data_IF_034508156660
#
_entry.id   IF_034508156660
#
_cell.length_a   1.000
_cell.length_b   1.000
_cell.length_c   1.000
_cell.angle_alpha   90.00
_cell.angle_beta   90.00
_cell.angle_gamma   90.00
#
_symmetry.space_group_name_H-M   'P 1'
#
loop_
_entity.id
_entity.type
_entity.pdbx_description
1 polymer ?
#
# COMPACT_ATOMS: atom_id res chain seq x y z
N UNK A 1 41.15 -14.31 6.81
CA UNK A 1 40.64 -12.94 6.73
C UNK A 1 39.92 -12.48 6.43
N UNK A 2 38.28 -11.72 6.87
CA UNK A 2 37.41 -11.27 6.26
C UNK A 2 37.64 -9.96 5.58
N UNK A 3 37.29 -9.88 4.08
CA UNK A 3 37.12 -8.82 3.31
C UNK A 3 36.78 -7.77 4.49
N UNK A 4 37.29 -6.19 4.01
CA UNK A 4 37.02 -5.80 5.08
C UNK A 4 36.03 -4.69 3.90
N UNK A 5 34.76 -4.67 3.62
CA UNK A 5 33.92 -4.49 2.90
C UNK A 5 33.77 -2.23 3.37
N UNK A 6 33.40 -1.46 2.38
CA UNK A 6 33.53 -0.10 2.88
C UNK A 6 32.49 0.65 2.22
N UNK A 7 31.52 0.91 2.24
CA UNK A 7 30.78 1.79 1.54
C UNK A 7 30.11 3.15 2.36
N UNK A 8 29.85 4.19 1.55
CA UNK A 8 29.35 5.25 1.96
C UNK A 8 27.99 4.74 1.37
N UNK A 9 26.63 5.30 2.38
CA UNK A 9 25.55 5.78 2.13
C UNK A 9 25.27 6.71 2.11
N UNK A 10 24.37 7.43 0.81
CA UNK A 10 23.95 8.75 0.78
C UNK A 10 22.05 9.04 0.97
N UNK A 11 22.18 9.80 1.83
CA UNK A 11 20.43 10.52 1.40
C UNK A 11 21.11 12.14 0.24
N UNK A 12 20.16 12.32 -0.40
CA UNK A 12 19.95 13.34 -1.16
C UNK A 12 18.59 14.04 -1.36
N UNK A 13 19.04 14.98 -0.98
CA UNK A 13 17.34 16.15 -1.24
C UNK A 13 17.46 17.12 -1.93
N UNK A 14 16.82 17.34 -3.12
CA UNK A 14 17.37 18.19 -4.33
C UNK A 14 18.87 18.19 -4.55
N UNK A 15 19.19 16.34 -4.84
CA UNK A 15 20.73 16.46 -5.26
C UNK A 15 21.61 16.50 -4.53
N UNK A 16 21.19 17.30 -3.36
CA UNK A 16 22.47 17.26 -2.32
C UNK A 16 22.68 16.74 -1.36
N UNK A 17 24.00 16.16 -0.50
CA UNK A 17 23.92 14.74 0.54
C UNK A 17 22.99 15.79 1.85
N UNK A 18 22.37 15.42 2.08
CA UNK A 18 21.37 15.99 3.30
C UNK A 18 22.37 14.71 4.52
N UNK A 19 22.67 13.44 4.12
CA UNK A 19 22.91 12.93 4.91
C UNK A 19 24.30 12.00 4.37
N UNK A 20 25.23 11.51 5.06
CA UNK A 20 26.57 10.75 4.54
C UNK A 20 26.88 9.97 5.37
N UNK A 21 26.22 8.90 5.86
CA UNK A 21 26.95 7.71 6.65
C UNK A 21 27.49 6.72 6.13
N UNK A 22 28.93 6.42 6.65
CA UNK A 22 30.19 5.49 6.80
C UNK A 22 29.42 4.00 7.04
N UNK A 23 29.22 2.96 6.26
CA UNK A 23 29.00 1.58 6.35
C UNK A 23 30.35 0.45 5.99
N UNK A 24 30.26 -0.28 6.98
CA UNK A 24 31.38 -1.43 7.32
C UNK A 24 31.09 -2.96 6.97
N UNK A 25 29.67 -3.19 6.96
CA UNK A 25 29.06 -4.38 6.82
C UNK A 25 27.85 -4.46 5.80
N UNK A 26 27.60 -5.43 5.09
CA UNK A 26 26.55 -6.34 4.53
C UNK A 26 25.55 -5.24 5.16
N UNK A 27 25.33 -5.81 6.54
CA UNK A 27 24.03 -5.74 7.45
C UNK A 27 23.70 -4.28 7.61
N UNK A 28 24.91 -3.11 7.86
CA UNK A 28 24.47 -2.21 7.90
C UNK A 28 24.10 -1.23 6.65
N UNK A 29 24.68 -1.99 5.45
CA UNK A 29 23.97 -1.05 4.07
C UNK A 29 22.38 -1.56 3.89
N UNK A 30 22.29 -2.85 4.17
CA UNK A 30 20.36 -3.37 4.88
C UNK A 30 19.88 -2.19 5.94
N UNK A 31 20.60 -1.94 6.93
CA UNK A 31 19.84 -1.45 7.23
C UNK A 31 19.53 0.12 6.93
N UNK A 32 20.86 0.86 6.53
CA UNK A 32 20.79 2.05 6.14
C UNK A 32 19.41 2.08 4.87
N UNK A 33 19.70 1.30 3.69
CA UNK A 33 18.77 1.29 2.93
C UNK A 33 17.08 0.73 3.24
N UNK A 34 16.94 0.22 4.54
CA UNK A 34 15.69 0.40 4.97
C UNK A 34 15.08 1.14 5.75
N UNK A 35 16.31 2.17 6.17
CA UNK A 35 15.98 3.45 6.69
C UNK A 35 15.05 4.56 5.84
N UNK A 36 16.21 4.50 4.23
CA UNK A 36 16.02 5.58 3.84
C UNK A 36 15.66 4.93 2.43
N UNK A 37 14.86 4.05 2.13
CA UNK A 37 14.43 3.66 0.75
C UNK A 37 12.90 3.81 0.69
N UNK A 38 12.10 4.65 2.02
CA UNK A 38 11.09 4.51 2.26
C UNK A 38 10.72 6.47 2.24
N UNK A 39 10.35 6.67 0.56
CA UNK A 39 10.47 8.37 0.56
C UNK A 39 8.64 8.61 0.92
N UNK A 40 8.26 8.19 2.10
CA UNK A 40 6.76 8.03 2.32
C UNK A 40 6.33 8.94 3.85
N UNK A 41 7.35 8.67 4.73
CA UNK A 41 7.22 9.38 6.23
C UNK A 41 8.24 10.26 6.49
N UNK A 42 9.30 10.98 5.46
CA UNK A 42 9.51 12.53 5.81
C UNK A 42 7.96 12.90 4.89
N UNK A 43 8.56 14.70 5.19
CA UNK A 43 7.74 15.59 4.70
C UNK A 43 8.40 15.96 3.71
N UNK A 44 9.17 15.65 3.12
CA UNK A 44 10.34 16.12 2.42
C UNK A 44 10.81 15.68 0.91
N UNK A 45 10.35 16.88 -0.39
CA UNK A 45 10.17 16.16 -1.33
C UNK A 45 11.70 15.31 -1.21
N UNK A 46 10.99 14.20 -2.41
CA UNK A 46 12.54 13.47 -3.16
C UNK A 46 13.61 13.24 -3.09
N UNK A 47 13.48 12.23 -1.77
CA UNK A 47 14.71 11.63 -1.65
C UNK A 47 15.29 10.70 -2.48
N UNK A 48 16.40 10.86 -3.03
CA UNK A 48 17.24 9.73 -3.89
C UNK A 48 18.21 9.09 -2.61
N UNK A 49 18.32 8.13 -2.57
CA UNK A 49 19.76 7.02 -2.09
C UNK A 49 20.71 6.37 -3.17
N UNK A 50 21.69 6.56 -2.58
CA UNK A 50 22.99 6.08 -3.32
C UNK A 50 23.91 4.98 -2.70
N UNK A 51 24.38 4.21 -2.70
CA UNK A 51 25.05 3.69 -1.80
C UNK A 51 26.84 3.60 -3.03
N UNK A 52 28.06 3.65 -2.31
CA UNK A 52 29.19 3.89 -2.97
C UNK A 52 30.28 2.98 -2.40
N UNK A 53 30.33 1.93 -3.09
CA UNK A 53 31.95 1.43 -2.57
C UNK A 53 32.88 2.12 -2.78
N UNK A 54 33.35 2.57 -1.37
CA UNK A 54 34.74 3.38 -1.59
C UNK A 54 35.90 2.90 -1.77
N UNK A 55 35.82 1.41 -1.58
CA UNK A 55 37.28 0.49 -2.51
C UNK A 55 37.54 0.65 -3.91
N UNK A 56 36.41 0.95 -4.79
CA UNK A 56 36.50 0.72 -5.90
C UNK A 56 35.74 2.42 -6.80
N UNK A 57 35.53 2.96 -5.92
CA UNK A 57 34.96 4.13 -6.28
C UNK A 57 33.91 4.02 -7.10
N UNK A 58 32.99 3.39 -6.57
CA UNK A 58 32.19 3.09 -7.46
C UNK A 58 30.51 2.94 -7.16
N UNK A 59 29.79 3.92 -7.83
CA UNK A 59 28.53 3.92 -7.12
C UNK A 59 27.76 2.25 -7.27
N UNK A 60 27.05 1.50 -6.11
CA UNK A 60 26.51 0.68 -6.39
C UNK A 60 25.31 -0.04 -6.18
N UNK A 61 24.54 1.43 -5.77
CA UNK A 61 22.62 1.82 -5.81
C UNK A 61 22.40 2.78 -6.25
N UNK A 62 21.36 3.21 -6.68
CA UNK A 62 20.57 4.46 -6.81
C UNK A 62 18.86 4.11 -6.79
N UNK A 63 18.28 4.81 -5.91
CA UNK A 63 17.11 4.97 -6.29
C UNK A 63 16.85 6.63 -5.81
N UNK A 64 16.19 6.49 -7.30
CA UNK A 64 15.54 8.43 -6.99
C UNK A 64 14.14 8.64 -6.25
N UNK A 65 13.30 9.27 -5.77
CA UNK A 65 12.03 9.34 -5.12
C UNK A 65 11.73 8.15 -5.03
N UNK A 66 12.41 6.83 -4.50
CA UNK A 66 11.71 5.41 -4.10
C UNK A 66 11.51 5.09 -5.13
N UNK A 67 12.26 5.38 -6.44
CA UNK A 67 12.73 4.15 -7.82
C UNK A 67 13.69 3.87 -7.89
N UNK A 68 14.17 2.54 -8.15
CA UNK A 68 15.12 2.22 -8.29
C UNK A 68 15.83 2.27 -10.28
N UNK A 69 16.83 3.37 -9.40
CA UNK A 69 17.39 3.56 -11.43
C UNK A 69 18.83 2.63 -11.48
N UNK A 70 18.83 2.03 -10.69
CA UNK A 70 20.51 1.19 -10.64
C UNK A 70 20.43 0.45 -9.64
N UNK A 71 20.82 -1.08 -9.99
CA UNK A 71 21.40 -1.84 -8.27
C UNK A 71 22.32 -3.03 -8.72
N UNK A 72 23.40 -2.90 -8.25
CA UNK A 72 24.71 -3.33 -8.14
C UNK A 72 24.51 -4.52 -6.85
N UNK A 73 24.41 -4.37 -6.12
CA UNK A 73 23.84 -4.81 -4.52
C UNK A 73 23.86 -6.14 -4.22
N UNK A 74 23.46 -6.81 -5.12
CA UNK A 74 23.64 -8.53 -5.23
C UNK A 74 24.55 -8.94 -5.35
N UNK A 75 25.83 -8.33 -6.47
CA UNK A 75 27.48 -8.43 -6.27
C UNK A 75 27.70 -8.84 -5.59
N UNK A 76 27.51 -8.00 -4.14
CA UNK A 76 27.67 -7.51 -2.24
C UNK A 76 26.94 -8.31 -1.82
N UNK A 77 26.44 -9.61 -2.24
CA UNK A 77 25.35 -10.08 -1.11
C UNK A 77 23.78 -9.68 -0.97
N UNK A 78 24.21 -8.45 -0.96
CA UNK A 78 22.43 -7.98 -0.91
C UNK A 78 21.71 -7.74 -1.96
N UNK A 79 20.52 -8.49 -1.02
CA UNK A 79 19.47 -8.77 -1.70
C UNK A 79 17.85 -7.77 -1.69
N UNK A 80 18.15 -6.82 -2.63
CA UNK A 80 17.14 -6.06 -2.90
C UNK A 80 15.56 -6.28 -2.67
N UNK A 81 15.23 -7.45 -3.06
CA UNK A 81 14.32 -8.39 -2.98
C UNK A 81 13.77 -8.34 -1.66
N UNK A 82 14.85 -8.91 -0.62
CA UNK A 82 14.08 -9.46 0.42
C UNK A 82 14.30 -8.08 1.44
N UNK A 83 15.34 -6.59 1.11
CA UNK A 83 14.97 -4.89 1.65
C UNK A 83 13.68 -4.97 1.46
N UNK A 84 12.88 -5.36 -0.11
CA UNK A 84 11.41 -4.61 -0.21
C UNK A 84 10.43 -5.49 0.37
N UNK A 85 10.55 -6.26 0.74
CA UNK A 85 9.73 -7.63 1.60
C UNK A 85 9.93 -7.35 2.88
N UNK A 86 10.98 -7.18 3.42
CA UNK A 86 11.10 -6.37 5.06
C UNK A 86 10.18 -5.30 5.42
N UNK A 87 10.88 -4.37 4.41
CA UNK A 87 10.21 -3.03 4.04
C UNK A 87 8.36 -2.94 4.21
N UNK A 88 8.17 -3.70 3.09
CA UNK A 88 6.67 -4.46 3.03
C UNK A 88 6.12 -4.43 4.56
N UNK A 89 6.75 -5.93 5.30
CA UNK A 89 6.41 -6.34 6.34
C UNK A 89 6.40 -5.26 7.39
N UNK A 90 7.36 -4.62 7.68
CA UNK A 90 7.59 -3.73 8.93
C UNK A 90 6.34 -2.80 9.12
N UNK A 91 6.07 -1.93 7.53
CA UNK A 91 5.37 -1.02 7.97
C UNK A 91 3.39 -1.57 7.78
N UNK A 92 3.54 -3.14 7.14
CA UNK A 92 2.14 -3.78 7.78
C UNK A 92 2.17 -4.00 9.15
N UNK A 93 3.49 -4.67 9.89
CA UNK A 93 3.20 -4.76 11.22
C UNK A 93 2.87 -3.20 11.85
N UNK A 94 3.21 -2.37 11.63
CA UNK A 94 3.07 -0.60 12.01
C UNK A 94 1.70 -0.57 11.93
N UNK A 95 1.08 -0.54 10.79
CA UNK A 95 -0.69 -0.75 11.06
C UNK A 95 -0.79 -1.20 11.40
N UNK A 96 -0.61 -2.64 11.50
CA UNK A 96 -1.45 -3.92 12.03
C UNK A 96 -1.43 -4.05 13.81
N UNK A 97 -0.59 -3.33 14.43
CA UNK A 97 -0.26 -3.18 15.86
C UNK A 97 -1.90 -2.81 15.97
N UNK A 98 -2.19 -1.44 15.24
CA UNK A 98 -2.97 -0.90 16.32
C UNK A 98 -4.62 -1.48 15.74
N UNK A 99 -4.46 -3.07 15.34
CA UNK A 99 -5.62 -3.33 15.05
C UNK A 99 -6.17 -4.78 15.78
N UNK A 100 -7.00 -5.19 16.70
CA UNK A 100 -6.99 -6.73 17.19
C UNK A 100 -7.67 -7.74 16.17
N UNK A 101 -7.82 -7.27 15.05
CA UNK A 101 -8.15 -8.40 14.20
C UNK A 101 -7.54 -8.46 12.59
N UNK A 102 -5.95 -8.76 12.59
CA UNK A 102 -6.01 -7.72 11.07
C UNK A 102 -6.25 -8.51 9.70
N UNK A 103 -6.74 -7.96 8.81
CA UNK A 103 -7.57 -8.88 7.55
C UNK A 103 -6.35 -10.29 7.54
N UNK A 104 -7.16 -11.30 6.99
CA UNK A 104 -6.66 -12.28 6.06
C UNK A 104 -5.60 -12.11 4.73
N UNK A 105 -6.04 -10.74 4.02
CA UNK A 105 -5.43 -10.06 3.12
C UNK A 105 -4.17 -10.17 2.83
N UNK A 106 -3.49 -9.80 3.77
CA UNK A 106 -2.09 -9.50 3.92
C UNK A 106 -0.90 -10.74 3.21
N UNK A 107 -1.88 -12.22 3.43
CA UNK A 107 -0.66 -13.49 3.73
C UNK A 107 -1.61 -13.70 2.06
N UNK A 108 -2.25 -12.98 1.53
CA UNK A 108 -2.86 -13.37 0.33
C UNK A 108 -2.13 -12.47 -1.02
N UNK A 109 -2.24 -11.01 -0.71
CA UNK A 109 -1.69 -10.51 -1.25
C UNK A 109 -0.29 -10.67 -1.90
N UNK A 110 0.42 -10.87 -0.64
CA UNK A 110 2.02 -11.79 -1.11
C UNK A 110 1.99 -12.99 -1.73
N UNK A 111 1.08 -13.39 -2.25
CA UNK A 111 0.66 -15.13 -3.20
C UNK A 111 0.28 -14.44 -4.43
N UNK A 112 -0.06 -13.64 -4.38
CA UNK A 112 -1.22 -13.51 -5.44
C UNK A 112 -0.71 -12.22 -6.66
N UNK A 113 0.47 -11.56 -6.19
CA UNK A 113 0.36 -10.80 -6.86
C UNK A 113 2.36 -10.84 -7.52
N UNK A 114 2.95 -11.57 -7.05
CA UNK A 114 4.25 -12.11 -6.83
C UNK A 114 5.22 -11.26 -6.70
N UNK A 115 6.29 -11.34 -7.21
CA UNK A 115 7.64 -10.15 -6.40
C UNK A 115 7.74 -8.49 -7.15
N UNK A 116 6.61 -8.62 -8.23
CA UNK A 116 5.96 -7.21 -8.34
C UNK A 116 4.60 -6.61 -7.78
N UNK A 117 4.84 -7.21 -6.63
CA UNK A 117 3.61 -6.97 -6.23
C UNK A 117 2.82 -5.66 -6.04
N UNK A 118 1.93 -5.16 -5.17
CA UNK A 118 0.86 -3.74 -5.09
C UNK A 118 2.26 -2.86 -4.29
N UNK A 119 2.55 -1.78 -4.40
CA UNK A 119 3.10 -1.09 -4.04
C UNK A 119 3.03 -0.89 -2.14
N UNK A 120 4.07 -0.06 -1.61
CA UNK A 120 3.45 -0.32 0.18
C UNK A 120 2.43 0.79 0.06
N UNK A 121 2.34 1.83 -0.84
CA UNK A 121 1.60 2.51 -0.35
C UNK A 121 -0.21 1.91 -0.66
N UNK A 122 0.04 1.20 -1.49
CA UNK A 122 -1.31 0.56 -1.86
C UNK A 122 -1.54 -0.38 -0.99
N UNK A 123 -0.50 -1.07 -0.45
CA UNK A 123 -0.89 -2.48 0.53
C UNK A 123 -1.36 -1.58 1.77
N UNK A 124 -0.92 -0.24 2.09
CA UNK A 124 -1.17 0.59 2.94
C UNK A 124 -2.89 1.07 2.87
N UNK A 125 -3.11 1.71 1.49
CA UNK A 125 -4.03 1.96 1.54
C UNK A 125 -5.69 0.69 1.22
N UNK A 126 -4.88 0.33 0.81
CA UNK A 126 -5.87 -1.19 0.92
C UNK A 126 -6.28 -1.75 2.39
N UNK A 127 -5.55 -1.67 2.93
CA UNK A 127 -5.66 -2.54 4.81
C UNK A 127 -6.21 -0.98 5.30
N UNK A 128 -5.89 0.01 5.31
CA UNK A 128 -6.70 1.09 6.00
C UNK A 128 -7.92 0.86 5.50
N UNK A 129 -8.52 0.95 3.83
CA UNK A 129 -9.60 0.67 3.35
C UNK A 129 -10.61 -0.42 3.60
N UNK A 130 -9.70 -1.69 4.24
CA UNK A 130 -10.48 -2.73 4.55
C UNK A 130 -10.75 -2.58 6.16
N UNK A 131 -9.91 -2.13 6.58
CA UNK A 131 -10.54 -1.44 7.92
C UNK A 131 -11.33 -0.61 8.11
N UNK A 132 -11.44 0.37 7.19
CA UNK A 132 -12.62 1.29 7.81
C UNK A 132 -13.86 0.61 6.89
N UNK A 133 -14.24 -0.16 5.97
CA UNK A 133 -15.17 -0.79 5.39
C UNK A 133 -15.81 -1.60 6.66
N UNK A 134 -14.98 -2.48 7.27
CA UNK A 134 -15.75 -3.41 8.61
C UNK A 134 -15.98 -2.45 9.56
N UNK A 135 -15.93 -1.07 9.69
CA UNK A 135 -16.42 -0.19 10.37
C UNK A 135 -17.60 0.30 10.30
N UNK A 136 -17.75 0.54 8.68
CA UNK A 136 -18.47 1.00 8.50
C UNK A 136 -19.94 0.88 8.78
N UNK A 137 -21.10 1.53 8.77
CA UNK A 137 -22.08 1.47 9.54
C UNK A 137 -23.60 1.55 8.73
N UNK A 138 -22.92 2.84 7.33
CA UNK A 138 -24.13 3.47 6.89
C UNK A 138 -23.62 3.94 5.83
N UNK A 139 -24.78 3.20 4.56
CA UNK A 139 -23.77 4.57 3.38
C UNK A 139 -22.94 5.08 3.48
N UNK A 140 -23.22 6.77 3.98
CA UNK A 140 -22.61 7.34 4.28
C UNK A 140 -20.71 7.24 4.78
N UNK A 141 -20.89 6.24 5.58
CA UNK A 141 -19.65 6.08 5.65
C UNK A 141 -18.95 4.89 4.92
N UNK A 142 -19.61 4.07 3.60
CA UNK A 142 -19.29 4.12 2.97
C UNK A 142 -19.00 5.37 1.69
N UNK A 143 -19.65 6.21 1.43
CA UNK A 143 -19.18 7.44 0.54
C UNK A 143 -18.03 8.12 1.21
N UNK A 144 -17.46 7.97 2.56
CA UNK A 144 -16.75 8.51 2.95
C UNK A 144 -15.32 7.77 2.71
N UNK A 145 -15.74 6.02 2.88
CA UNK A 145 -14.51 5.72 2.57
C UNK A 145 -14.28 5.61 1.32
N UNK A 146 -14.79 5.73 -0.06
CA UNK A 146 -14.27 5.10 -0.75
C UNK A 146 -13.94 6.73 -2.24
N UNK A 147 -13.94 7.95 -1.52
CA UNK A 147 -13.94 8.96 -1.87
C UNK A 147 -12.35 9.60 -2.13
N UNK A 148 -11.43 8.88 -1.55
CA UNK A 148 -10.11 9.01 -2.04
C UNK A 148 -9.61 7.70 -2.06
N UNK A 149 -10.35 6.82 -2.91
CA UNK A 149 -9.70 5.14 -2.96
C UNK A 149 -10.32 5.03 -4.27
N UNK A 150 -9.59 4.24 -5.33
CA UNK A 150 -10.09 3.57 -6.34
C UNK A 150 -11.38 2.17 -6.14
N UNK A 151 -11.56 2.20 -5.06
CA UNK A 151 -12.65 1.11 -4.64
C UNK A 151 -14.17 1.40 -5.24
N UNK A 152 -14.49 0.61 -5.98
CA UNK A 152 -16.37 0.70 -5.83
C UNK A 152 -16.80 0.16 -4.85
N UNK A 153 -17.95 0.65 -4.42
CA UNK A 153 -18.71 -0.18 -3.27
C UNK A 153 -20.19 -1.12 -4.15
N UNK A 154 -20.14 -2.46 -3.81
CA UNK A 154 -21.00 -2.91 -4.43
C UNK A 154 -22.33 -3.69 -3.30
N UNK A 155 -23.60 -3.35 -2.93
CA UNK A 155 -24.82 -3.27 -2.03
C UNK A 155 -25.32 -4.43 -2.61
N UNK A 156 -25.79 -5.65 -1.81
CA UNK A 156 -26.44 -6.74 -1.81
C UNK A 156 -27.51 -6.83 -0.78
N UNK A 157 -28.52 -6.79 -0.94
CA UNK A 157 -29.69 -7.28 0.37
C UNK A 157 -29.20 -8.28 0.40
N UNK A 158 -29.64 -8.51 2.26
CA UNK A 158 -29.52 -9.26 2.67
C UNK A 158 -29.68 -10.94 2.03
N UNK A 159 -31.27 -11.30 1.49
CA UNK A 159 -31.64 -12.29 0.20
C UNK A 159 -31.14 -12.29 -0.70
N UNK A 160 -29.98 -11.56 -1.00
CA UNK A 160 -28.94 -11.86 -1.82
C UNK A 160 -29.50 -11.71 -3.57
N UNK A 161 -31.10 -11.06 -3.45
CA UNK A 161 -32.14 -11.20 -4.84
C UNK A 161 -31.43 -9.76 -5.60
N UNK A 162 -31.35 -8.68 -4.97
CA UNK A 162 -30.70 -7.74 -5.68
C UNK A 162 -29.69 -7.50 -5.23
N UNK A 163 -28.83 -6.74 -6.19
CA UNK A 163 -27.51 -6.06 -6.05
C UNK A 163 -27.52 -4.64 -6.92
N UNK A 164 -26.79 -3.95 -6.08
CA UNK A 164 -26.51 -2.44 -6.76
C UNK A 164 -25.01 -2.16 -6.75
N UNK A 165 -24.61 -1.72 -7.61
CA UNK A 165 -22.91 -1.12 -7.74
C UNK A 165 -22.55 -0.09 -8.39
N UNK A 166 -21.62 0.09 -9.25
CA UNK A 166 -21.31 1.76 -9.91
C UNK A 166 -21.23 3.12 -8.48
N UNK A 167 -21.13 2.33 -7.49
CA UNK A 167 -21.34 3.62 -6.66
C UNK A 167 -20.79 4.86 -6.69
N UNK A 168 -21.36 6.39 -6.35
CA UNK A 168 -20.90 7.38 -6.73
C UNK A 168 -21.13 8.09 -5.72
N UNK A 169 -20.42 9.28 -5.35
CA UNK A 169 -20.16 10.12 -4.56
C UNK A 169 -21.87 11.03 -4.28
N UNK A 170 -22.51 10.78 -4.57
CA UNK A 170 -23.71 11.44 -4.59
C UNK A 170 -24.44 10.64 -3.91
N UNK A 171 -24.19 9.16 -3.86
CA UNK A 171 -24.70 8.23 -3.27
C UNK A 171 -25.85 7.30 -4.03
N UNK A 172 -25.41 7.54 -5.70
CA UNK A 172 -26.14 6.96 -6.24
C UNK A 172 -25.51 5.66 -6.97
N UNK A 173 -26.45 4.49 -7.00
CA UNK A 173 -25.97 3.23 -7.51
C UNK A 173 -26.69 2.56 -8.60
N UNK A 174 -26.39 1.76 -9.43
CA UNK A 174 -26.99 1.10 -10.68
C UNK A 174 -27.30 -0.15 -10.33
N UNK A 175 -28.39 -0.76 -10.42
CA UNK A 175 -28.71 -2.31 -10.33
C UNK A 175 -27.91 -3.03 -11.24
N UNK A 176 -27.11 -4.16 -10.95
CA UNK A 176 -26.22 -4.91 -11.57
C UNK A 176 -26.69 -5.27 -12.77
N UNK A 177 -28.29 -5.84 -12.72
CA UNK A 177 -29.11 -6.36 -13.88
C UNK A 177 -29.94 -5.91 -14.84
N UNK A 178 -29.54 -4.55 -14.34
CA UNK A 178 -30.26 -3.95 -15.13
C UNK A 178 -29.59 -2.59 -16.34
N UNK A 179 -30.18 -1.88 -16.94
CA UNK A 179 -29.60 -0.61 -17.65
C UNK A 179 -28.67 0.28 -16.83
N UNK A 180 -27.63 -0.07 -16.70
CA UNK A 180 -26.35 0.90 -16.25
C UNK A 180 -26.69 2.57 -15.96
N UNK A 181 -27.94 2.76 -16.78
CA UNK A 181 -27.70 4.04 -17.02
C UNK A 181 -29.16 4.69 -15.84
N UNK A 182 -29.80 3.56 -15.76
CA UNK A 182 -30.50 3.64 -13.94
C UNK A 182 -29.68 3.84 -12.58
N UNK A 183 -29.92 4.93 -12.21
CA UNK A 183 -29.20 5.78 -10.98
C UNK A 183 -30.61 5.47 -10.03
N UNK A 184 -30.26 4.88 -9.10
CA UNK A 184 -30.88 5.03 -7.77
C UNK A 184 -30.31 5.58 -6.74
N UNK A 185 -30.87 6.74 -5.72
CA UNK A 185 -29.73 7.47 -4.53
C UNK A 185 -30.18 6.26 -3.29
N UNK A 186 -29.52 6.30 -2.40
CA UNK A 186 -29.33 5.43 -1.34
C UNK A 186 -29.26 6.58 -0.12
N UNK A 187 -30.25 6.08 0.28
CA UNK A 187 -30.32 6.92 1.66
C UNK A 187 -29.23 6.75 2.76
N UNK A 188 -28.18 7.74 2.81
CA UNK A 188 -26.82 7.99 3.61
C UNK A 188 -27.24 7.38 4.67
N UNK A 189 -28.31 6.94 5.43
CA UNK A 189 -28.91 6.72 6.69
C UNK A 189 -28.79 5.35 7.02
N UNK A 190 -29.35 4.29 5.53
CA UNK A 190 -29.34 3.34 5.46
C UNK A 190 -28.22 2.28 6.08
N UNK A 191 -28.71 1.34 6.11
CA UNK A 191 -27.13 0.48 7.58
C UNK A 191 -26.82 -0.75 6.56
N UNK A 192 -25.36 -0.80 7.09
CA UNK A 192 -25.00 -1.91 5.64
C UNK A 192 -24.02 -2.75 7.01
N UNK A 193 -23.54 -3.47 6.25
CA UNK A 193 -22.92 -4.36 7.00
C UNK A 193 -21.71 -5.08 5.54
N UNK A 194 -20.33 -4.45 5.92
CA UNK A 194 -18.92 -5.41 5.16
C UNK A 194 -19.11 -7.04 5.15
N UNK A 195 -18.99 -7.43 4.17
CA UNK A 195 -18.72 -9.09 3.75
C UNK A 195 -17.55 -9.25 2.99
N UNK A 196 -17.22 -8.66 2.21
CA UNK A 196 -15.80 -9.02 0.96
C UNK A 196 -15.71 -7.89 0.52
N UNK A 197 -14.25 -7.86 0.59
CA UNK A 197 -13.80 -7.00 -0.51
C UNK A 197 -12.66 -7.67 -1.75
N UNK A 198 -12.32 -7.56 -3.18
CA UNK A 198 -11.67 -8.05 -3.80
C UNK A 198 -10.91 -6.95 -4.09
N UNK A 199 -10.52 -7.26 -5.61
CA UNK A 199 -8.80 -6.69 -5.89
C UNK A 199 -9.57 -4.87 -6.28
N UNK A 200 -10.84 -4.61 -6.44
CA UNK A 200 -11.38 -2.97 -6.56
C UNK A 200 -12.71 -2.87 -6.18
N UNK A 201 -12.91 -3.89 -5.93
CA UNK A 201 -14.80 -3.71 -4.97
C UNK A 201 -14.99 -4.50 -3.56
N UNK A 202 -15.47 -3.18 -3.44
CA UNK A 202 -15.85 -3.64 -1.77
C UNK A 202 -17.36 -3.98 -1.56
N UNK A 203 -17.91 -5.40 -0.77
CA UNK A 203 -18.87 -5.54 -0.61
C UNK A 203 -19.41 -5.14 0.53
N UNK A 204 -20.71 -4.88 0.53
CA UNK A 204 -21.64 -4.79 1.48
C UNK A 204 -23.18 -5.47 1.57
N UNK A 205 -23.58 -5.53 2.66
CA UNK A 205 -25.12 -6.26 2.70
C UNK A 205 -25.14 -5.03 3.27
N UNK A 206 -26.75 -4.30 2.33
CA UNK A 206 -28.04 -3.40 2.74
C UNK A 206 -28.77 -3.82 3.19
N UNK A 207 -29.35 -3.27 4.37
CA UNK A 207 -30.52 -3.59 5.34
C UNK A 207 -32.12 -2.63 5.08
N UNK A 208 -31.30 -1.50 4.32
CA UNK A 208 -32.91 -0.98 4.07
C UNK A 208 -32.06 -0.33 2.50
N UNK A 209 -32.33 -1.22 1.83
CA UNK A 209 -32.62 -1.44 0.62
C UNK A 209 -33.49 -0.18 -0.26
N UNK A 210 -32.99 0.31 -1.53
CA UNK A 210 -34.09 1.25 -2.08
C UNK A 210 -35.02 0.52 -2.92
N UNK A 211 -36.41 1.41 -2.90
CA UNK A 211 -37.83 0.57 -3.41
C UNK A 211 -37.60 0.44 -4.99
#
# INVERSE_FOLDING_TARGET
MKEIKLFIGLLLIDGKPELEKRLTSQEEVEEFLMNYLQPEFSEISSEDVAIIDVLEDKPIFLAKSGNDIYSFLNEYGISLPDIYANLKKKNIKGLLALDENPPEIIDTIDQEYGPIGFSTEEVVMRTETFRRARLAQNVKDVSELIKDTYFDALFTEEEGSRSWGYFDEDLSVSPINSDKNVRIYLKPESRVKFTYGGEDVLSFIIFDPPE
#
